data_IF_748520925910
#
_entry.id   IF_748520925910
#
_cell.length_a   1.000
_cell.length_b   1.000
_cell.length_c   1.000
_cell.angle_alpha   90.00
_cell.angle_beta   90.00
_cell.angle_gamma   90.00
#
_symmetry.space_group_name_H-M   'P 1'
#
loop_
_entity.id
_entity.type
_entity.pdbx_description
1 polymer ?
#
# COMPACT_ATOMS: atom_id res chain seq x y z
N UNK A 1 21.74 4.75 -28.53
CA UNK A 1 23.04 4.93 -27.86
C UNK A 1 23.06 4.96 -26.02
N UNK A 2 24.04 4.50 -25.54
CA UNK A 2 24.35 4.56 -24.03
C UNK A 2 24.63 6.40 -23.46
N UNK A 3 24.28 7.04 -22.55
CA UNK A 3 24.62 8.00 -22.86
C UNK A 3 24.43 8.79 -20.96
N UNK A 4 25.01 9.04 -19.96
CA UNK A 4 24.80 9.49 -18.76
C UNK A 4 23.84 10.39 -18.87
N UNK A 5 23.21 11.02 -17.60
CA UNK A 5 22.27 11.88 -17.36
C UNK A 5 22.30 13.22 -17.30
N UNK A 6 23.91 13.72 -16.85
CA UNK A 6 24.01 14.97 -17.38
C UNK A 6 24.68 14.88 -18.97
N UNK A 7 24.58 14.36 -19.56
CA UNK A 7 24.57 14.69 -20.91
C UNK A 7 22.77 15.32 -21.98
N UNK A 8 22.74 14.97 -21.04
CA UNK A 8 20.65 14.85 -21.63
C UNK A 8 20.13 15.94 -21.05
N UNK A 9 20.58 16.27 -20.00
CA UNK A 9 19.95 17.50 -19.34
C UNK A 9 20.88 17.91 -18.64
N UNK A 10 20.42 19.75 -17.66
CA UNK A 10 20.91 20.36 -16.89
C UNK A 10 20.25 20.49 -15.90
N UNK A 11 20.79 20.56 -14.46
CA UNK A 11 20.43 21.22 -13.59
C UNK A 11 20.08 22.69 -13.26
N UNK A 12 19.18 22.33 -12.65
CA UNK A 12 18.21 23.87 -12.22
C UNK A 12 18.37 24.08 -10.61
N UNK A 13 18.39 24.78 -10.11
CA UNK A 13 18.08 25.07 -9.09
C UNK A 13 16.80 26.31 -8.34
N UNK A 14 15.85 26.33 -7.11
CA UNK A 14 15.16 27.09 -7.19
C UNK A 14 15.54 27.58 -5.32
N UNK A 15 15.56 28.93 -5.13
CA UNK A 15 15.50 29.99 -3.71
C UNK A 15 14.45 29.99 -2.89
N UNK A 16 13.14 28.91 -3.57
CA UNK A 16 11.36 29.70 -3.48
C UNK A 16 11.53 28.76 -1.87
N UNK A 17 10.59 29.25 -1.04
CA UNK A 17 10.96 28.92 0.49
C UNK A 17 9.10 28.60 0.24
N UNK A 18 8.22 27.56 0.96
CA UNK A 18 6.77 27.56 0.78
C UNK A 18 6.40 28.64 1.94
N UNK A 19 6.79 29.64 2.44
CA UNK A 19 6.11 30.29 3.11
C UNK A 19 6.18 31.90 2.16
N UNK A 20 6.64 31.70 1.38
CA UNK A 20 6.66 33.08 -0.08
C UNK A 20 5.73 32.85 -1.05
N UNK A 21 4.48 31.78 -1.11
CA UNK A 21 3.50 31.10 -1.70
C UNK A 21 2.83 31.02 -0.88
N UNK A 22 2.92 30.81 0.77
CA UNK A 22 1.36 31.14 1.41
C UNK A 22 0.47 32.93 0.94
N UNK A 23 -0.79 32.55 0.99
CA UNK A 23 -1.85 33.60 0.66
C UNK A 23 -1.47 34.65 -0.89
N UNK A 24 -0.83 33.85 -1.68
CA UNK A 24 -0.83 34.04 -3.01
C UNK A 24 -1.83 33.48 -3.90
N UNK A 25 -2.83 34.27 -4.40
CA UNK A 25 -3.58 33.62 -5.58
C UNK A 25 -2.86 34.08 -7.12
N UNK A 26 -1.83 33.44 -7.51
CA UNK A 26 -1.28 33.57 -8.89
C UNK A 26 -1.56 32.43 -10.39
N UNK A 27 -1.45 33.00 -11.17
CA UNK A 27 -1.75 32.55 -12.57
C UNK A 27 -0.98 31.12 -12.87
N UNK A 28 0.27 30.79 -12.21
CA UNK A 28 1.64 29.55 -12.57
C UNK A 28 1.56 28.99 -11.02
N UNK A 29 1.45 27.21 -11.41
CA UNK A 29 1.44 26.38 -10.06
C UNK A 29 3.11 26.96 -9.75
N UNK A 30 2.98 26.45 -8.40
CA UNK A 30 4.18 25.90 -8.03
C UNK A 30 3.90 24.51 -7.41
N UNK A 31 5.54 24.04 -6.92
CA UNK A 31 5.27 22.64 -6.68
C UNK A 31 6.05 22.35 -5.68
N UNK A 32 5.64 21.50 -4.72
CA UNK A 32 6.75 21.10 -3.73
C UNK A 32 6.96 19.63 -3.96
N UNK A 33 7.40 18.95 -2.86
CA UNK A 33 7.32 17.43 -2.67
C UNK A 33 6.26 16.36 -2.63
N UNK A 34 5.08 17.41 -2.10
CA UNK A 34 3.82 16.37 -2.30
C UNK A 34 3.41 16.54 -3.73
N UNK A 35 3.56 17.97 -4.42
CA UNK A 35 2.57 18.16 -5.56
C UNK A 35 2.45 19.42 -5.83
N UNK A 36 0.91 20.24 -6.65
CA UNK A 36 1.05 21.57 -6.13
C UNK A 36 0.56 21.78 -4.94
N UNK A 37 1.61 23.10 -4.55
CA UNK A 37 1.11 23.51 -3.12
C UNK A 37 0.57 25.24 -3.46
N UNK A 38 0.66 25.90 -4.30
CA UNK A 38 -0.10 27.15 -4.80
C UNK A 38 0.13 27.43 -6.08
N UNK A 39 -0.03 28.72 -6.13
CA UNK A 39 0.40 29.37 -7.70
C UNK A 39 1.24 31.14 -6.97
N UNK A 40 1.59 31.44 -8.27
CA UNK A 40 2.27 33.03 -8.22
C UNK A 40 2.06 33.76 -9.51
N UNK A 41 2.38 35.20 -9.62
CA UNK A 41 2.21 35.51 -10.48
C UNK A 41 3.64 35.56 -11.79
N UNK A 42 4.54 34.74 -11.05
CA UNK A 42 5.71 34.92 -12.19
C UNK A 42 6.18 32.98 -12.07
N UNK A 43 6.78 32.73 -12.94
CA UNK A 43 7.12 31.49 -13.19
C UNK A 43 8.92 31.05 -13.05
N UNK A 44 9.52 30.22 -12.77
CA UNK A 44 11.04 29.82 -12.82
C UNK A 44 11.30 28.95 -14.06
N UNK A 45 10.13 28.33 -14.80
CA UNK A 45 10.37 27.71 -15.99
C UNK A 45 9.39 27.67 -17.12
N UNK A 46 9.96 27.98 -18.37
CA UNK A 46 8.81 28.61 -19.28
C UNK A 46 8.77 27.16 -20.40
N UNK A 47 9.10 26.47 -20.08
CA UNK A 47 8.86 24.86 -21.00
C UNK A 47 8.57 23.68 -19.90
N UNK A 48 8.36 22.59 -20.10
CA UNK A 48 7.82 21.54 -19.56
C UNK A 48 8.87 20.89 -19.12
N UNK A 49 9.10 20.64 -17.74
CA UNK A 49 10.58 20.42 -17.42
C UNK A 49 10.22 19.01 -16.42
N UNK A 50 11.68 18.34 -16.00
CA UNK A 50 11.42 17.04 -14.62
C UNK A 50 12.06 17.91 -13.37
N UNK A 51 11.11 17.80 -12.17
CA UNK A 51 11.61 17.97 -11.00
C UNK A 51 11.69 16.95 -10.16
N UNK A 52 12.63 16.74 -9.47
CA UNK A 52 12.75 15.71 -8.46
C UNK A 52 12.83 16.21 -6.98
N UNK A 53 12.75 15.81 -6.03
CA UNK A 53 12.76 16.27 -4.67
C UNK A 53 14.13 15.92 -4.32
N UNK A 54 14.68 16.71 -3.63
CA UNK A 54 16.42 16.71 -3.05
C UNK A 54 16.32 16.71 -1.27
N UNK A 55 15.63 17.23 -1.08
CA UNK A 55 15.50 17.14 0.74
C UNK A 55 14.50 16.75 1.33
N UNK A 56 14.39 16.13 2.04
CA UNK A 56 13.31 15.40 3.01
C UNK A 56 12.77 14.12 2.89
N UNK A 57 11.59 13.83 3.23
CA UNK A 57 10.81 12.13 3.17
C UNK A 57 10.55 11.85 1.87
N UNK A 58 10.44 12.30 0.61
CA UNK A 58 10.16 12.53 -0.51
C UNK A 58 11.32 12.43 -1.64
N UNK A 59 12.82 11.91 -1.01
CA UNK A 59 13.59 12.38 -2.00
C UNK A 59 13.70 11.36 -3.17
N UNK A 60 14.32 11.34 -4.21
CA UNK A 60 13.75 11.04 -5.11
C UNK A 60 13.17 11.01 -6.22
N UNK A 61 11.33 11.05 -5.71
CA UNK A 61 10.19 11.68 -6.30
C UNK A 61 10.44 12.55 -7.49
N UNK A 62 10.25 12.00 -8.69
CA UNK A 62 10.22 12.96 -10.04
C UNK A 62 8.95 12.98 -10.71
N UNK A 63 9.19 14.21 -11.03
CA UNK A 63 7.76 14.73 -11.31
C UNK A 63 8.62 15.45 -12.78
N UNK A 64 6.89 15.45 -13.53
CA UNK A 64 6.85 16.10 -14.96
C UNK A 64 6.04 17.32 -14.23
N UNK A 65 6.74 18.46 -14.49
CA UNK A 65 6.38 19.89 -14.61
C UNK A 65 5.68 20.65 -15.78
N UNK A 66 4.72 21.09 -15.68
CA UNK A 66 4.05 21.66 -16.72
C UNK A 66 4.75 22.76 -17.66
N UNK A 67 4.74 23.86 -18.24
CA UNK A 67 5.22 24.88 -18.85
C UNK A 67 4.57 25.69 -17.75
N UNK A 68 5.33 27.01 -17.70
CA UNK A 68 4.97 28.09 -17.35
C UNK A 68 5.03 27.44 -15.49
N UNK A 69 5.86 27.48 -14.84
CA UNK A 69 5.45 26.37 -13.57
C UNK A 69 7.02 27.01 -12.62
N UNK A 70 6.93 27.09 -11.43
CA UNK A 70 8.00 26.86 -10.39
C UNK A 70 8.33 25.97 -9.50
N UNK A 71 9.34 25.48 -8.79
CA UNK A 71 9.35 24.43 -7.82
C UNK A 71 10.20 25.62 -6.26
N UNK A 72 9.28 24.99 -5.33
CA UNK A 72 10.47 25.61 -4.14
C UNK A 72 11.61 24.92 -3.58
N UNK A 73 12.34 25.40 -2.95
CA UNK A 73 14.29 25.19 -2.89
C UNK A 73 14.42 23.94 -2.31
N UNK A 74 13.47 22.59 -2.17
CA UNK A 74 13.67 21.28 -1.47
C UNK A 74 13.89 20.48 -2.41
N UNK A 75 13.28 21.19 -4.03
CA UNK A 75 13.48 20.39 -5.32
C UNK A 75 13.99 20.97 -5.85
N UNK A 76 14.73 19.98 -6.92
CA UNK A 76 16.14 20.78 -8.30
C UNK A 76 15.31 20.24 -9.60
N UNK A 77 15.21 21.53 -10.50
CA UNK A 77 15.07 20.74 -11.76
C UNK A 77 16.41 19.75 -12.60
N UNK A 78 15.76 19.12 -13.43
CA UNK A 78 16.43 18.21 -14.68
C UNK A 78 15.70 19.06 -16.05
N UNK A 79 16.12 20.12 -16.45
CA UNK A 79 16.27 20.56 -17.39
C UNK A 79 16.98 20.15 -19.05
N UNK A 80 15.51 19.35 -19.73
CA UNK A 80 15.66 18.83 -20.87
C UNK A 80 16.53 19.49 -21.99
N UNK A 81 17.47 18.94 -22.73
CA UNK A 81 18.34 19.37 -23.76
C UNK A 81 17.64 18.52 -25.05
N UNK A 82 18.11 19.75 -26.07
CA UNK A 82 17.40 19.32 -27.12
C UNK A 82 17.46 18.00 -27.80
N UNK A 83 18.01 16.72 -27.48
CA UNK A 83 18.21 15.26 -27.90
C UNK A 83 17.56 14.35 -27.26
N UNK A 84 16.34 14.87 -25.97
CA UNK A 84 15.77 14.60 -25.25
C UNK A 84 14.57 15.31 -24.80
N UNK A 85 13.14 14.49 -24.73
CA UNK A 85 11.94 15.01 -24.42
C UNK A 85 11.62 15.17 -23.00
N UNK A 86 10.49 15.61 -22.77
CA UNK A 86 10.22 16.05 -21.51
C UNK A 86 10.28 14.96 -20.88
N UNK A 87 8.72 14.34 -21.14
CA UNK A 87 8.24 13.16 -20.71
C UNK A 87 9.10 11.67 -21.12
N UNK A 88 10.29 12.18 -21.84
CA UNK A 88 11.10 10.67 -21.82
C UNK A 88 12.01 11.08 -20.60
N UNK A 89 12.79 11.76 -20.11
CA UNK A 89 13.47 12.19 -19.12
C UNK A 89 12.47 12.14 -17.92
N UNK A 90 11.30 12.50 -18.01
CA UNK A 90 10.52 12.16 -16.74
C UNK A 90 10.93 10.77 -16.21
N UNK A 91 10.23 9.70 -17.45
CA UNK A 91 10.22 8.29 -17.22
C UNK A 91 11.61 7.73 -16.60
N UNK A 92 12.73 8.24 -17.62
CA UNK A 92 14.63 7.81 -17.07
C UNK A 92 14.36 7.81 -15.81
N UNK A 93 14.54 9.25 -15.33
CA UNK A 93 14.53 9.60 -14.06
C UNK A 93 13.79 8.96 -12.95
N UNK A 94 12.47 8.79 -13.33
CA UNK A 94 11.47 8.19 -12.34
C UNK A 94 11.74 6.74 -11.78
N UNK A 95 12.41 5.96 -13.43
CA UNK A 95 12.96 4.19 -12.91
C UNK A 95 14.67 4.56 -12.65
N UNK A 96 15.13 5.60 -12.45
CA UNK A 96 16.38 5.64 -11.99
C UNK A 96 16.82 5.46 -10.08
N UNK A 97 15.14 4.97 -9.73
CA UNK A 97 15.43 5.10 -8.19
C UNK A 97 16.31 5.67 -7.52
N UNK A 98 16.34 7.36 -7.54
CA UNK A 98 17.39 8.05 -7.53
C UNK A 98 17.38 8.50 -5.51
N UNK A 99 16.52 7.59 -4.72
CA UNK A 99 16.65 7.52 -3.37
C UNK A 99 17.48 6.77 -3.30
N UNK A 100 18.03 6.09 -3.73
CA UNK A 100 19.50 4.76 -3.32
C UNK A 100 20.64 6.09 -3.41
N UNK A 101 20.76 7.07 -3.69
CA UNK A 101 21.78 7.98 -3.28
C UNK A 101 21.66 9.18 -2.19
N UNK A 102 20.93 8.65 -1.25
CA UNK A 102 20.44 9.03 -0.28
C UNK A 102 21.49 9.20 0.86
N UNK A 103 21.88 10.36 1.59
CA UNK A 103 22.62 11.29 2.47
C UNK A 103 22.16 11.95 3.13
N UNK A 104 22.85 11.63 4.67
CA UNK A 104 22.49 13.14 5.72
C UNK A 104 21.60 11.75 6.91
N UNK A 105 21.98 11.98 8.19
CA UNK A 105 21.57 11.69 9.27
C UNK A 105 20.18 11.66 9.92
N UNK A 106 19.87 12.98 9.80
CA UNK A 106 18.77 13.74 10.34
C UNK A 106 17.71 13.94 9.18
N UNK A 107 18.16 15.07 8.25
CA UNK A 107 17.46 15.23 7.18
C UNK A 107 17.92 14.13 5.92
N UNK A 108 17.19 13.32 5.11
CA UNK A 108 17.52 13.32 3.70
C UNK A 108 17.76 14.21 2.63
N UNK A 109 19.17 13.69 1.95
CA UNK A 109 19.41 14.48 0.83
C UNK A 109 20.04 13.70 -0.22
N UNK A 110 19.36 14.19 -1.27
CA UNK A 110 20.13 13.37 -2.41
C UNK A 110 21.03 14.98 -4.07
N UNK A 111 21.84 14.60 -4.01
CA UNK A 111 22.52 15.95 -4.77
C UNK A 111 22.68 15.41 -5.80
N UNK A 112 22.54 16.36 -7.15
CA UNK A 112 23.03 16.15 -8.49
C UNK A 112 24.37 15.26 -9.22
N UNK A 113 25.39 16.24 -8.13
CA UNK A 113 26.53 15.52 -8.24
C UNK A 113 26.71 13.41 -8.24
N UNK A 114 26.05 12.99 -7.20
CA UNK A 114 26.04 11.83 -6.57
C UNK A 114 25.09 10.93 -8.18
N UNK A 115 24.34 11.39 -9.28
CA UNK A 115 23.70 10.50 -9.85
C UNK A 115 23.62 10.63 -11.47
N UNK A 116 24.20 12.09 -11.52
CA UNK A 116 24.31 12.51 -12.63
C UNK A 116 24.96 11.54 -13.75
N UNK A 117 26.36 11.07 -13.30
CA UNK A 117 26.44 9.37 -14.31
C UNK A 117 26.23 8.76 -13.95
N UNK A 118 24.51 8.65 -13.56
CA UNK A 118 23.82 7.18 -14.13
C UNK A 118 23.71 7.24 -15.48
N UNK A 119 23.85 6.24 -16.14
CA UNK A 119 23.51 5.60 -17.69
C UNK A 119 22.10 5.38 -18.00
N UNK A 120 21.96 5.65 -19.08
CA UNK A 120 20.81 4.49 -19.88
C UNK A 120 20.47 4.82 -21.43
N UNK A 121 19.73 4.25 -21.98
CA UNK A 121 19.45 4.07 -23.24
C UNK A 121 18.80 5.36 -24.03
N UNK A 122 20.20 6.04 -24.78
CA UNK A 122 18.67 7.59 -25.17
C UNK A 122 18.91 6.70 -26.68
N UNK A 123 17.30 6.43 -27.26
CA UNK A 123 16.64 6.51 -27.85
C UNK A 123 16.90 7.62 -28.83
N UNK A 124 16.10 7.81 -30.63
CA UNK A 124 16.01 8.94 -31.03
C UNK A 124 14.73 9.20 -30.66
N UNK A 125 14.17 10.65 -31.32
CA UNK A 125 13.22 11.31 -30.47
C UNK A 125 11.59 10.99 -31.07
N UNK A 126 11.68 9.98 -32.11
CA UNK A 126 10.38 8.97 -32.64
C UNK A 126 10.07 7.77 -31.72
N UNK A 127 11.15 6.99 -31.68
CA UNK A 127 10.95 5.82 -30.49
C UNK A 127 11.00 6.82 -28.97
N UNK A 128 11.90 7.71 -28.41
CA UNK A 128 11.46 8.78 -27.51
C UNK A 128 9.82 8.38 -27.20
N UNK A 129 9.42 9.03 -28.06
CA UNK A 129 7.62 9.18 -28.00
C UNK A 129 7.08 8.31 -28.03
N UNK A 130 7.20 7.01 -29.01
CA UNK A 130 6.34 5.63 -28.85
C UNK A 130 6.49 5.04 -27.35
N UNK A 131 7.79 5.31 -26.91
CA UNK A 131 8.04 4.33 -25.49
C UNK A 131 7.00 5.53 -24.51
N UNK A 132 6.99 6.52 -24.52
CA UNK A 132 6.85 7.40 -23.65
C UNK A 132 5.16 7.27 -23.75
N UNK A 133 3.97 6.90 -24.91
CA UNK A 133 2.83 6.55 -25.16
C UNK A 133 2.71 5.49 -24.69
N UNK A 134 3.67 4.30 -25.12
CA UNK A 134 3.65 3.48 -24.26
C UNK A 134 3.29 2.90 -22.98
N UNK A 135 4.08 3.49 -21.80
CA UNK A 135 4.51 3.95 -20.52
C UNK A 135 2.77 4.26 -20.12
N UNK A 136 2.58 5.69 -20.94
CA UNK A 136 1.07 6.18 -20.40
C UNK A 136 0.15 5.37 -20.72
N UNK A 137 0.13 4.62 -21.66
CA UNK A 137 -1.04 3.42 -21.48
C UNK A 137 -1.28 2.31 -20.84
N UNK A 138 0.04 1.93 -20.27
CA UNK A 138 0.35 1.02 -19.49
C UNK A 138 0.01 1.91 -18.09
N UNK A 139 0.26 3.06 -17.24
CA UNK A 139 -0.16 3.74 -16.22
C UNK A 139 -1.86 4.03 -16.81
N UNK A 140 -2.29 3.93 -17.54
CA UNK A 140 -4.05 4.41 -17.77
C UNK A 140 -4.51 3.11 -17.41
N UNK A 141 -3.74 1.89 -18.03
CA UNK A 141 -4.28 0.47 -17.76
C UNK A 141 -4.39 0.46 -16.13
N UNK A 142 -3.62 0.48 -15.07
CA UNK A 142 -2.93 -0.11 -14.15
C UNK A 142 -4.38 1.07 -13.32
N UNK A 143 -4.27 2.40 -13.54
CA UNK A 143 -5.06 3.34 -12.92
C UNK A 143 -6.45 3.22 -12.85
N UNK A 144 -6.51 2.66 -13.91
CA UNK A 144 -8.31 2.66 -14.17
C UNK A 144 -8.08 0.99 -13.69
N UNK A 145 -7.52 -0.10 -13.56
CA UNK A 145 -8.10 -1.32 -12.86
C UNK A 145 -8.17 -1.40 -11.71
N UNK A 146 -7.23 -0.17 -10.76
CA UNK A 146 -7.26 0.16 -9.15
C UNK A 146 -8.97 0.84 -9.06
N UNK A 147 -8.93 1.97 -10.00
CA UNK A 147 -10.00 2.41 -9.43
C UNK A 147 -11.66 1.42 -10.11
N UNK A 148 -11.22 0.15 -10.62
CA UNK A 148 -12.61 -0.72 -10.68
C UNK A 148 -12.35 -1.50 -9.47
N UNK A 149 -11.33 -1.97 -8.91
CA UNK A 149 -11.06 -2.64 -7.65
C UNK A 149 -11.76 -1.69 -6.75
N UNK A 150 -11.52 -0.22 -6.60
CA UNK A 150 -12.26 0.29 -5.51
C UNK A 150 -13.61 0.43 -5.60
N UNK A 151 -14.37 0.61 -6.64
CA UNK A 151 -15.69 0.35 -7.12
C UNK A 151 -16.29 -0.56 -6.65
N UNK A 152 -15.44 -1.57 -6.83
CA UNK A 152 -16.08 -3.24 -6.45
C UNK A 152 -16.24 -3.63 -4.78
N UNK A 153 -15.62 -2.69 -4.06
CA UNK A 153 -15.86 -2.52 -2.74
C UNK A 153 -16.69 -1.46 -2.41
N UNK A 154 -16.99 -0.19 -2.99
CA UNK A 154 -17.90 0.21 -2.68
C UNK A 154 -19.59 -0.37 -2.99
N UNK A 155 -19.43 -1.36 -3.99
CA UNK A 155 -20.64 -1.83 -4.31
C UNK A 155 -20.80 -3.03 -3.26
N UNK A 156 -20.02 -3.70 -2.60
CA UNK A 156 -20.18 -4.50 -1.43
C UNK A 156 -20.49 -3.50 -0.57
N UNK A 157 -20.37 -2.09 -0.08
CA UNK A 157 -20.92 -1.57 0.53
C UNK A 157 -22.33 -1.28 0.93
N UNK A 158 -22.43 -0.56 -0.49
CA UNK A 158 -23.88 -0.30 -0.97
C UNK A 158 -25.02 -1.28 -0.32
N UNK A 159 -24.65 -2.54 -1.27
CA UNK A 159 -25.01 -3.64 -1.06
C UNK A 159 -25.56 -3.97 0.51
N UNK A 160 -24.44 -3.67 1.15
CA UNK A 160 -25.04 -4.36 2.57
C UNK A 160 -25.75 -3.23 3.20
N UNK A 161 -25.69 -1.80 2.66
CA UNK A 161 -26.51 -0.42 3.48
C UNK A 161 -28.46 -0.98 2.34
N UNK A 162 -28.50 -1.56 1.64
CA UNK A 162 -29.57 -1.61 0.72
C UNK A 162 -30.06 -2.72 1.45
N UNK A 163 -29.63 -3.67 1.59
CA UNK A 163 -30.22 -5.13 2.20
C UNK A 163 -30.30 -4.87 3.63
N UNK A 164 -29.65 -4.33 4.51
CA UNK A 164 -29.66 -4.06 5.95
C UNK A 164 -29.76 -2.98 6.81
N UNK A 165 -29.35 -1.58 6.14
CA UNK A 165 -29.74 -0.66 7.17
C UNK A 165 -31.33 0.17 7.35
N UNK A 166 -32.26 -0.11 5.97
CA UNK A 166 -33.59 0.10 6.58
C UNK A 166 -34.28 -0.72 6.92
N UNK A 167 -33.94 -1.65 7.35
CA UNK A 167 -34.80 -2.54 8.24
C UNK A 167 -34.88 -2.39 9.75
N UNK A 168 -35.72 -3.05 10.42
CA UNK A 168 -35.52 -2.95 11.99
C UNK A 168 -35.28 -4.49 12.06
N UNK A 169 -34.22 -4.94 12.06
CA UNK A 169 -33.28 -6.16 12.48
C UNK A 169 -32.94 -5.89 14.49
N UNK A 170 -33.06 -6.76 15.13
CA UNK A 170 -32.38 -6.88 16.25
C UNK A 170 -31.07 -6.39 16.44
N UNK A 171 -30.85 -6.10 17.11
CA UNK A 171 -28.84 -5.65 17.41
C UNK A 171 -28.93 -6.40 18.19
N UNK A 172 -27.85 -6.91 18.31
CA UNK A 172 -27.20 -8.48 19.06
C UNK A 172 -25.42 -7.86 19.56
N UNK A 173 -25.29 -8.13 20.46
CA UNK A 173 -23.88 -8.40 20.95
C UNK A 173 -23.07 -9.47 20.09
N UNK A 174 -22.10 -8.96 19.68
CA UNK A 174 -21.11 -10.02 18.92
C UNK A 174 -20.52 -11.35 19.97
N UNK A 175 -20.85 -10.90 21.23
CA UNK A 175 -20.67 -12.39 22.18
C UNK A 175 -21.43 -13.09 21.86
N UNK A 176 -22.99 -13.34 21.30
CA UNK A 176 -23.93 -13.79 21.18
C UNK A 176 -23.53 -14.79 20.06
N UNK A 177 -23.30 -14.59 18.91
CA UNK A 177 -23.64 -14.80 17.69
C UNK A 177 -21.94 -14.97 17.18
N UNK A 178 -20.96 -15.48 18.16
CA UNK A 178 -19.53 -15.72 18.25
C UNK A 178 -19.34 -16.84 19.04
N UNK A 179 -18.75 -18.20 18.61
CA UNK A 179 -18.62 -19.49 19.65
C UNK A 179 -17.04 -18.93 20.44
N UNK A 180 -16.33 -17.89 19.76
CA UNK A 180 -14.95 -17.98 20.36
C UNK A 180 -14.58 -16.59 20.12
N UNK A 181 -14.32 -15.45 21.37
CA UNK A 181 -13.40 -14.32 21.17
C UNK A 181 -12.32 -14.15 21.53
N UNK A 182 -11.18 -14.09 20.97
CA UNK A 182 -9.83 -14.33 21.78
C UNK A 182 -8.73 -13.32 20.81
N UNK A 183 -7.68 -13.71 21.47
CA UNK A 183 -6.52 -12.32 20.83
C UNK A 183 -5.50 -13.71 20.68
N UNK A 184 -4.51 -13.48 19.44
CA UNK A 184 -3.25 -14.53 19.50
C UNK A 184 -2.17 -14.05 20.40
N UNK A 185 -1.34 -14.79 20.24
CA UNK A 185 -0.12 -14.68 20.86
C UNK A 185 1.74 -14.30 20.39
N UNK A 186 2.53 -13.98 20.64
CA UNK A 186 3.43 -13.56 19.53
C UNK A 186 4.56 -14.33 20.45
N UNK A 187 5.29 -15.85 19.62
CA UNK A 187 6.17 -15.53 20.15
C UNK A 187 7.93 -15.16 19.59
N UNK A 188 8.42 -15.45 20.35
CA UNK A 188 10.04 -15.24 20.02
C UNK A 188 10.16 -14.80 18.51
N UNK A 189 10.96 -13.94 18.24
CA UNK A 189 10.91 -13.72 16.62
C UNK A 189 11.87 -14.72 16.10
N UNK A 190 13.04 -15.33 16.57
CA UNK A 190 13.81 -16.69 16.50
C UNK A 190 12.89 -17.77 15.90
N UNK A 191 11.60 -18.26 16.65
CA UNK A 191 10.78 -18.95 15.87
C UNK A 191 9.84 -18.50 14.73
N UNK A 192 9.92 -17.65 14.44
CA UNK A 192 9.55 -17.16 12.66
C UNK A 192 9.82 -17.51 11.71
N UNK A 193 9.42 -18.41 10.86
CA UNK A 193 10.77 -18.28 9.87
C UNK A 193 9.78 -17.83 8.21
N UNK A 194 10.05 -17.32 7.71
CA UNK A 194 9.89 -16.55 6.07
C UNK A 194 10.06 -17.63 5.33
N UNK A 195 10.71 -19.39 5.44
CA UNK A 195 10.26 -20.14 4.65
C UNK A 195 9.33 -21.13 4.96
N UNK A 196 8.62 -21.43 3.87
CA UNK A 196 7.90 -22.41 3.74
C UNK A 196 8.29 -24.00 3.98
N UNK A 197 7.52 -25.11 5.22
CA UNK A 197 8.01 -26.52 4.78
C UNK A 197 6.80 -26.95 5.19
N UNK A 198 6.69 -28.02 4.99
CA UNK A 198 5.30 -29.38 5.23
C UNK A 198 5.14 -29.14 7.02
N UNK A 199 6.13 -28.86 7.69
CA UNK A 199 5.64 -29.05 9.06
C UNK A 199 5.42 -27.67 9.96
N UNK A 200 5.09 -26.93 9.32
CA UNK A 200 5.21 -24.95 9.25
C UNK A 200 3.64 -25.07 9.39
N UNK A 201 3.12 -24.03 10.27
CA UNK A 201 1.69 -23.63 9.87
C UNK A 201 1.98 -21.98 9.77
N UNK A 202 0.69 -21.58 8.82
CA UNK A 202 1.05 -19.91 8.53
C UNK A 202 0.71 -19.07 9.71
N UNK A 203 1.65 -17.83 9.57
CA UNK A 203 1.24 -17.07 11.07
C UNK A 203 1.41 -15.68 10.59
N UNK A 204 -0.12 -14.83 10.99
CA UNK A 204 -0.61 -13.33 10.49
C UNK A 204 0.05 -12.72 11.58
N UNK A 205 0.51 -12.06 11.20
CA UNK A 205 0.74 -10.36 11.44
C UNK A 205 -0.57 -9.42 10.56
N UNK A 206 -0.42 -8.27 11.56
CA UNK A 206 -0.98 -6.75 11.46
C UNK A 206 -1.31 -6.37 10.21
N UNK A 207 -0.38 -6.50 9.23
CA UNK A 207 0.12 -6.09 8.15
C UNK A 207 -0.45 -7.21 6.91
N UNK A 208 -0.72 -8.37 7.14
CA UNK A 208 -1.61 -9.24 6.60
C UNK A 208 -2.85 -8.96 6.65
N UNK A 209 -3.67 -8.08 7.23
CA UNK A 209 -5.03 -7.49 7.35
C UNK A 209 -4.95 -6.44 6.41
N UNK A 210 -6.32 -6.26 6.03
CA UNK A 210 -6.37 -4.95 5.34
C UNK A 210 -7.29 -3.94 5.53
N UNK A 211 -7.76 -3.63 5.26
CA UNK A 211 -8.64 -1.74 5.49
C UNK A 211 -10.11 -2.41 4.49
N UNK A 212 -10.47 -3.23 3.91
CA UNK A 212 -11.25 -3.49 3.23
C UNK A 212 -11.83 -5.13 3.07
N UNK A 213 -11.08 -5.79 4.23
CA UNK A 213 -11.09 -7.78 4.92
C UNK A 213 -10.70 -8.33 3.91
N UNK A 214 -9.46 -8.03 2.72
CA UNK A 214 -8.48 -8.81 2.56
C UNK A 214 -7.56 -9.53 3.14
N UNK A 215 -7.20 -11.05 3.48
CA UNK A 215 -6.23 -11.27 3.60
C UNK A 215 -5.10 -11.54 2.58
N UNK A 216 -4.05 -10.13 3.11
CA UNK A 216 -2.64 -9.90 2.20
C UNK A 216 -1.58 -11.13 3.10
N UNK A 217 -1.63 -12.43 2.72
CA UNK A 217 -0.64 -13.10 3.46
C UNK A 217 0.98 -13.29 2.38
N UNK A 218 0.59 -13.13 0.96
CA UNK A 218 1.41 -13.46 0.06
C UNK A 218 2.41 -12.08 0.16
N UNK A 219 2.00 -11.09 0.84
CA UNK A 219 2.81 -9.85 0.41
C UNK A 219 3.98 -9.74 1.52
N UNK A 220 3.83 -10.96 2.73
CA UNK A 220 4.93 -11.08 3.47
C UNK A 220 4.47 -12.22 4.42
N UNK A 221 4.92 -13.61 3.83
CA UNK A 221 4.33 -14.77 4.39
C UNK A 221 5.49 -15.32 5.58
N UNK A 222 4.56 -15.60 6.66
CA UNK A 222 5.44 -15.86 8.17
C UNK A 222 4.79 -17.60 8.45
N UNK A 223 5.96 -17.95 8.81
CA UNK A 223 5.16 -19.46 8.84
C UNK A 223 5.88 -19.53 10.80
N UNK A 224 5.59 -20.28 11.54
CA UNK A 224 5.76 -21.40 12.97
C UNK A 224 5.86 -22.97 12.55
N UNK A 225 6.48 -23.63 13.82
CA UNK A 225 6.42 -25.08 13.58
C UNK A 225 5.02 -25.35 14.27
N UNK A 226 5.17 -26.58 13.88
CA UNK A 226 3.96 -27.31 14.88
C UNK A 226 3.90 -27.14 16.00
N UNK A 227 5.23 -27.83 16.48
CA UNK A 227 5.39 -27.42 18.15
C UNK A 227 4.96 -26.26 18.63
N UNK A 228 5.31 -25.37 18.27
CA UNK A 228 5.02 -23.88 18.65
C UNK A 228 3.42 -23.42 18.08
N UNK A 229 2.81 -24.30 17.51
CA UNK A 229 1.12 -24.05 17.18
C UNK A 229 0.29 -24.65 17.43
N UNK A 230 1.38 -26.10 18.31
CA UNK A 230 0.33 -26.98 19.32
C UNK A 230 0.29 -26.39 20.23
N UNK A 231 1.83 -26.17 20.66
CA UNK A 231 1.88 -25.68 22.26
C UNK A 231 1.72 -24.66 22.73
N UNK A 232 2.83 -23.33 22.54
CA UNK A 232 2.65 -21.85 23.04
C UNK A 232 1.73 -21.24 22.65
N UNK A 233 1.51 -21.54 21.31
CA UNK A 233 0.23 -20.81 20.74
C UNK A 233 -0.95 -21.61 20.50
N UNK A 234 -1.44 -22.83 20.91
CA UNK A 234 -2.33 -23.75 20.90
C UNK A 234 -4.15 -22.38 21.29
N UNK A 235 -3.91 -21.61 22.19
CA UNK A 235 -5.27 -21.01 22.50
C UNK A 235 -5.40 -19.88 21.19
N UNK A 236 -4.83 -19.91 20.02
CA UNK A 236 -4.88 -19.12 19.34
C UNK A 236 -5.14 -19.39 17.69
N UNK A 237 -5.28 -20.73 17.71
CA UNK A 237 -5.54 -21.83 16.32
C UNK A 237 -7.07 -20.79 15.70
N UNK A 238 -6.33 -20.31 14.72
CA UNK A 238 -7.69 -19.96 13.91
C UNK A 238 -7.52 -20.53 12.53
N UNK A 239 -8.88 -20.38 12.07
CA UNK A 239 -9.47 -21.71 10.79
C UNK A 239 -9.98 -20.31 9.68
N UNK A 240 -10.14 -21.56 8.59
CA UNK A 240 -11.18 -20.66 7.57
C UNK A 240 -12.27 -20.34 8.15
N UNK A 241 -13.06 -18.92 7.59
CA UNK A 241 -13.93 -18.74 7.83
C UNK A 241 -13.85 -17.27 8.68
N UNK A 242 -12.58 -17.99 9.97
CA UNK A 242 -12.57 -17.06 11.50
C UNK A 242 -12.23 -15.63 10.89
N UNK A 243 -13.48 -14.28 11.20
CA UNK A 243 -12.91 -12.70 10.87
C UNK A 243 -11.60 -12.17 11.62
N UNK A 244 -10.98 -11.94 11.48
CA UNK A 244 -9.87 -11.16 12.56
C UNK A 244 -9.68 -9.52 12.55
N UNK A 245 -9.68 -8.93 13.00
CA UNK A 245 -9.33 -7.81 13.20
C UNK A 245 -8.41 -7.00 13.88
N UNK A 246 -7.41 -5.91 13.79
CA UNK A 246 -6.72 -5.78 14.54
C UNK A 246 -6.74 -5.07 15.77
N UNK A 247 -6.70 -5.40 16.85
CA UNK A 247 -6.84 -4.25 17.99
C UNK A 247 -5.84 -3.73 18.89
N UNK A 248 -4.60 -3.62 18.29
CA UNK A 248 -3.48 -3.06 18.77
C UNK A 248 -2.71 -2.11 17.49
N UNK A 249 -2.65 -1.06 17.67
CA UNK A 249 -1.67 -0.69 16.19
C UNK A 249 -1.91 1.46 16.80
N UNK A 250 -1.31 2.26 16.22
CA UNK A 250 -2.01 2.66 14.56
C UNK A 250 -1.32 1.94 13.59
N UNK A 251 -2.43 1.94 12.35
CA UNK A 251 -3.63 2.59 12.39
C UNK A 251 -4.52 0.64 13.12
N UNK A 252 -5.59 1.30 13.86
CA UNK A 252 -6.45 0.26 14.10
C UNK A 252 -7.78 0.31 12.69
N UNK A 253 -8.67 -0.99 12.64
CA UNK A 253 -9.93 -1.15 11.98
C UNK A 253 -9.46 -2.24 10.47
N UNK A 254 -8.10 -2.86 10.58
CA UNK A 254 -7.68 -3.61 9.40
C UNK A 254 -8.77 -5.01 10.62
N UNK A 255 -9.42 -5.48 8.80
CA UNK A 255 -9.87 -7.13 8.90
C UNK A 255 -9.32 -7.84 7.85
N UNK A 256 -9.71 -9.07 8.25
CA UNK A 256 -9.60 -10.27 7.44
C UNK A 256 -10.55 -11.41 7.59
N UNK A 257 -11.10 -11.75 6.56
CA UNK A 257 -11.87 -13.20 6.43
C UNK A 257 -10.72 -14.52 6.08
N UNK A 258 -10.27 -15.15 7.18
CA UNK A 258 -9.19 -16.02 6.90
C UNK A 258 -9.68 -17.44 5.38
N UNK A 259 -9.05 -17.58 4.82
CA UNK A 259 -9.09 -18.21 3.38
C UNK A 259 -9.08 -19.64 3.83
N UNK A 260 -9.69 -20.77 3.12
CA UNK A 260 -9.21 -22.47 3.34
C UNK A 260 -7.75 -22.41 2.59
N UNK A 261 -6.90 -22.07 2.01
CA UNK A 261 -5.59 -22.26 1.69
C UNK A 261 -5.23 -23.26 2.51
N UNK A 262 -5.09 -22.73 3.84
CA UNK A 262 -4.25 -23.82 5.02
C UNK A 262 -5.36 -23.76 6.03
N UNK A 263 -5.48 -25.41 6.09
CA UNK A 263 -6.44 -25.90 7.24
C UNK A 263 -6.35 -25.45 8.50
N UNK A 264 -5.07 -25.00 9.27
CA UNK A 264 -4.79 -24.11 10.42
C UNK A 264 -4.29 -23.08 10.52
N UNK A 265 -4.22 -21.81 10.92
CA UNK A 265 -3.04 -20.42 11.06
C UNK A 265 -3.47 -20.16 12.67
N UNK A 266 -2.43 -19.26 12.54
CA UNK A 266 -2.03 -18.54 13.64
C UNK A 266 -1.93 -17.24 13.96
N UNK A 267 -2.11 -16.56 14.89
CA UNK A 267 -2.11 -15.08 14.65
C UNK A 267 -1.05 -14.40 15.90
N UNK A 268 -1.03 -13.48 15.59
CA UNK A 268 0.26 -12.29 16.55
C UNK A 268 -0.84 -11.65 17.67
N UNK A 269 -0.53 -11.16 19.03
CA UNK A 269 -1.29 -10.66 20.26
C UNK A 269 -1.73 -9.90 19.83
N UNK A 270 -1.76 -8.67 18.68
CA UNK A 270 -2.40 -7.57 18.05
C UNK A 270 -3.56 -7.98 17.29
N UNK A 271 -4.13 -8.97 17.27
CA UNK A 271 -5.18 -9.67 16.38
C UNK A 271 -6.75 -10.44 16.97
N UNK A 272 -7.23 -9.64 17.16
CA UNK A 272 -8.23 -10.84 17.94
C UNK A 272 -9.14 -11.40 16.33
N UNK A 273 -9.58 -12.64 16.95
CA UNK A 273 -10.63 -13.40 16.39
C UNK A 273 -11.78 -13.54 16.80
N UNK A 274 -12.47 -13.53 15.84
CA UNK A 274 -14.37 -13.75 15.69
C UNK A 274 -14.51 -15.11 15.30
N UNK A 275 -15.01 -16.05 15.93
CA UNK A 275 -15.61 -17.32 15.45
C UNK A 275 -16.60 -17.66 15.04
N UNK A 276 -18.03 -17.66 14.27
CA UNK A 276 -18.77 -17.17 13.88
C UNK A 276 -19.70 -18.45 14.40
N UNK A 277 -20.79 -18.50 14.80
CA UNK A 277 -21.77 -19.32 15.12
C UNK A 277 -22.96 -19.93 14.07
N UNK A 278 -23.37 -21.10 13.68
CA UNK A 278 -24.00 -21.30 12.93
C UNK A 278 -25.34 -20.36 12.53
N UNK A 279 -25.44 -19.35 13.33
CA UNK A 279 -26.61 -18.16 12.84
C UNK A 279 -26.07 -17.04 12.63
N UNK A 280 -24.86 -17.26 12.02
CA UNK A 280 -24.41 -16.15 11.50
C UNK A 280 -23.62 -16.45 10.47
N UNK A 281 -23.12 -15.93 9.19
CA UNK A 281 -22.68 -15.89 8.15
C UNK A 281 -21.58 -15.28 8.05
N UNK A 282 -19.96 -16.01 8.32
CA UNK A 282 -18.71 -15.13 8.34
C UNK A 282 -18.83 -13.80 7.67
N UNK A 283 -19.14 -14.30 6.19
CA UNK A 283 -18.65 -12.66 5.50
C UNK A 283 -20.08 -11.55 5.99
N UNK A 284 -20.82 -12.26 6.26
CA UNK A 284 -21.89 -10.87 6.81
C UNK A 284 -21.34 -10.41 7.77
N UNK A 285 -20.90 -11.20 8.97
CA UNK A 285 -20.16 -10.74 10.39
C UNK A 285 -19.04 -9.81 10.26
N UNK A 286 -17.95 -10.30 9.07
CA UNK A 286 -17.06 -9.04 8.84
C UNK A 286 -17.80 -7.61 8.28
N UNK A 287 -18.62 -8.19 7.03
CA UNK A 287 -19.24 -6.45 6.85
C UNK A 287 -20.02 -5.77 7.70
N UNK A 288 -20.59 -6.65 8.38
CA UNK A 288 -21.55 -6.08 9.70
C UNK A 288 -20.34 -5.31 10.47
N UNK A 289 -19.34 -5.72 11.23
CA UNK A 289 -18.21 -5.32 11.80
C UNK A 289 -17.49 -4.41 11.18
N UNK A 290 -17.48 -3.91 9.90
CA UNK A 290 -16.31 -2.90 9.16
C UNK A 290 -17.58 -1.50 9.12
N UNK A 291 -18.75 -2.03 9.07
CA UNK A 291 -19.85 -0.82 9.14
C UNK A 291 -19.56 0.53 9.76
N UNK A 292 -19.17 1.58 9.46
CA UNK A 292 -19.08 2.93 9.69
C UNK A 292 -19.73 2.93 11.44
N UNK A 293 -20.95 2.63 11.48
CA UNK A 293 -21.77 3.28 12.87
C UNK A 293 -21.60 2.02 13.67
N UNK A 294 -21.00 1.02 13.75
CA UNK A 294 -19.97 0.04 14.55
C UNK A 294 -18.67 0.18 14.55
N UNK A 295 -18.16 0.41 13.54
CA UNK A 295 -16.28 0.23 13.62
C UNK A 295 -16.09 1.67 14.54
N UNK A 296 -16.55 3.06 13.93
CA UNK A 296 -16.08 4.16 14.16
C UNK A 296 -16.48 3.95 15.69
N UNK A 297 -17.73 4.21 16.23
CA UNK A 297 -17.71 3.99 18.05
C UNK A 297 -16.85 3.60 18.84
N UNK A 298 -16.47 2.24 18.27
CA UNK A 298 -16.04 1.02 19.01
C UNK A 298 -14.08 1.93 18.70
N UNK A 299 -13.97 2.19 17.90
CA UNK A 299 -12.31 2.88 17.30
C UNK A 299 -12.17 3.91 18.28
N UNK A 300 -13.16 4.71 18.76
CA UNK A 300 -12.84 5.85 19.48
C UNK A 300 -12.65 5.58 21.28
N UNK A 301 -13.21 4.18 21.33
CA UNK A 301 -12.96 3.73 22.72
C UNK A 301 -11.27 3.41 22.72
N UNK A 302 -10.51 3.47 21.93
CA UNK A 302 -9.26 2.98 21.76
C UNK A 302 -8.85 3.69 23.23
N UNK A 303 -7.73 2.57 23.71
CA UNK A 303 -6.83 3.92 24.84
C UNK A 303 -5.46 3.65 24.82
N UNK A 304 -4.55 4.72 24.79
CA UNK A 304 -3.15 4.83 24.82
C UNK A 304 -2.34 6.05 23.64
N UNK A 305 -1.31 6.22 24.11
CA UNK A 305 -0.54 7.43 23.88
C UNK A 305 -0.11 7.34 22.19
N UNK A 306 1.04 6.47 22.70
CA UNK A 306 1.57 5.86 21.30
C UNK A 306 1.31 4.42 21.05
N UNK A 307 0.50 3.49 21.21
CA UNK A 307 -0.04 2.75 20.95
C UNK A 307 -1.71 2.26 21.27
N UNK A 308 -2.45 2.83 20.26
CA UNK A 308 -3.70 2.63 21.19
C UNK A 308 -3.83 1.14 20.76
N UNK A 309 -4.92 0.60 21.83
CA UNK A 309 -5.23 -0.96 22.07
C UNK A 309 -6.82 -0.49 22.38
N UNK A 310 -7.35 -1.79 22.21
CA UNK A 310 -8.93 -2.32 22.42
C UNK A 310 -9.02 -3.73 22.66
N UNK A 311 -9.79 -3.87 24.23
CA UNK A 311 -10.05 -4.57 25.16
C UNK A 311 -10.74 -5.75 24.02
N UNK A 312 -10.75 -7.00 24.70
CA UNK A 312 -11.42 -8.42 24.24
C UNK A 312 -12.68 -8.53 24.50
N UNK A 313 -13.21 -7.88 26.04
CA UNK A 313 -14.10 -7.30 26.32
C UNK A 313 -14.93 -6.24 25.33
N UNK A 314 -14.32 -5.00 24.94
CA UNK A 314 -15.24 -3.85 23.85
C UNK A 314 -15.31 -5.28 22.66
N UNK A 315 -14.52 -5.85 22.23
CA UNK A 315 -15.00 -6.62 21.25
C UNK A 315 -16.30 -7.55 21.25
N UNK A 316 -16.53 -7.96 22.76
CA UNK A 316 -17.70 -8.67 22.97
C UNK A 316 -19.06 -7.98 22.85
N UNK A 317 -18.40 -7.16 23.49
CA UNK A 317 -19.67 -5.87 23.76
C UNK A 317 -20.10 -5.23 22.36
N UNK A 318 -19.58 -5.55 21.11
CA UNK A 318 -20.05 -4.74 19.80
C UNK A 318 -21.53 -5.35 19.59
N UNK A 319 -22.46 -4.40 19.08
CA UNK A 319 -23.87 -4.36 18.72
C UNK A 319 -23.17 -4.38 17.15
N UNK A 320 -23.97 -5.41 16.41
CA UNK A 320 -24.66 -5.71 15.14
C UNK A 320 -25.85 -5.98 14.92
N UNK A 321 -26.30 -5.47 13.85
CA UNK A 321 -27.33 -6.37 13.48
C UNK A 321 -27.97 -7.77 13.20
N UNK A 322 -28.64 -8.47 13.10
CA UNK A 322 -28.82 -10.03 13.22
C UNK A 322 -30.52 -10.03 12.00
N UNK A 323 -29.66 -9.98 10.94
CA UNK A 323 -31.41 -10.41 10.31
C UNK A 323 -31.40 -12.00 10.33
N UNK A 324 -32.24 -12.39 9.24
CA UNK A 324 -32.39 -13.77 8.79
C UNK A 324 -31.40 -14.42 8.50
N UNK A 325 -30.86 -15.60 8.44
CA UNK A 325 -29.47 -16.34 8.03
C UNK A 325 -29.63 -16.71 6.39
N UNK A 326 -30.81 -16.45 5.86
CA UNK A 326 -31.28 -16.58 4.31
C UNK A 326 -30.49 -15.10 3.75
N UNK A 327 -31.08 -13.95 4.46
CA UNK A 327 -30.90 -12.93 3.81
C UNK A 327 -28.86 -12.78 4.10
N UNK A 328 -28.55 -12.86 5.22
CA UNK A 328 -27.20 -13.17 5.30
C UNK A 328 -26.65 -13.79 4.04
N UNK A 329 -26.88 -15.21 3.90
CA UNK A 329 -26.32 -16.27 2.75
C UNK A 329 -26.39 -15.49 1.62
N UNK A 330 -27.82 -14.88 1.04
CA UNK A 330 -27.88 -13.76 -0.09
C UNK A 330 -26.71 -12.50 -0.20
N UNK A 331 -26.28 -12.21 1.05
CA UNK A 331 -25.47 -11.18 0.80
C UNK A 331 -23.64 -11.64 0.12
N UNK A 332 -23.84 -12.89 1.05
CA UNK A 332 -22.34 -13.88 1.41
C UNK A 332 -22.29 -14.21 -0.18
N UNK A 333 -23.31 -14.73 -1.19
CA UNK A 333 -23.39 -15.35 -2.35
C UNK A 333 -23.27 -13.68 -3.12
N UNK A 334 -23.96 -12.70 -3.00
CA UNK A 334 -23.51 -11.50 -4.09
C UNK A 334 -21.82 -11.39 -3.51
N UNK A 335 -21.23 -10.91 -2.24
CA UNK A 335 -19.95 -10.58 -1.87
C UNK A 335 -19.00 -12.01 -2.84
N UNK A 336 -19.38 -13.18 -2.82
CA UNK A 336 -18.31 -14.22 -3.37
C UNK A 336 -18.38 -14.33 -5.07
N UNK A 337 -19.36 -13.42 -5.56
CA UNK A 337 -19.82 -12.91 -7.20
C UNK A 337 -18.25 -11.43 -7.13
N UNK A 338 -19.36 -10.53 -6.60
CA UNK A 338 -18.12 -9.43 -6.54
C UNK A 338 -16.56 -10.07 -6.39
N UNK A 339 -15.94 -10.92 -5.38
CA UNK A 339 -14.66 -11.25 -4.85
C UNK A 339 -13.97 -12.01 -6.42
N UNK A 340 -14.84 -13.13 -7.28
CA UNK A 340 -14.51 -13.05 -9.07
C UNK A 340 -14.31 -12.76 -9.35
N UNK A 341 -14.93 -11.56 -9.54
CA UNK A 341 -14.76 -10.01 -10.36
C UNK A 341 -13.52 -9.15 -10.38
N UNK A 342 -13.18 -9.25 -8.67
CA UNK A 342 -11.82 -8.52 -8.09
C UNK A 342 -10.91 -9.33 -8.57
N UNK A 343 -10.80 -10.49 -8.62
CA UNK A 343 -9.99 -11.84 -9.26
C UNK A 343 -8.96 -11.52 -10.90
N UNK A 344 -10.46 -11.80 -11.26
CA UNK A 344 -10.26 -11.41 -12.97
C UNK A 344 -9.57 -9.56 -13.11
N UNK A 345 -10.41 -8.74 -12.21
CA UNK A 345 -9.48 -7.75 -12.81
C UNK A 345 -8.07 -7.44 -11.61
N UNK A 346 -7.99 -8.17 -10.63
CA UNK A 346 -6.70 -8.12 -10.15
C UNK A 346 -5.33 -9.30 -10.64
N UNK A 347 -5.58 -10.46 -11.64
CA UNK A 347 -4.85 -10.84 -11.91
C UNK A 347 -3.97 -10.92 -13.59
N UNK A 348 -4.73 -9.24 -13.67
CA UNK A 348 -4.12 -8.52 -14.95
C UNK A 348 -3.39 -7.58 -14.53
N UNK A 349 -3.31 -7.32 -12.18
CA UNK A 349 -2.70 -6.04 -11.97
C UNK A 349 -1.17 -6.84 -11.12
N UNK A 350 -1.56 -7.83 -10.59
CA UNK A 350 -0.53 -8.76 -9.84
C UNK A 350 0.84 -9.46 -10.75
N UNK A 351 1.13 -8.42 -11.63
CA UNK A 351 2.50 -8.76 -12.10
C UNK A 351 3.47 -7.43 -11.26
N UNK A 352 4.57 -8.27 -10.32
CA UNK A 352 5.34 -7.31 -9.23
C UNK A 352 5.53 -6.54 -10.22
N UNK A 353 6.07 -5.01 -9.26
CA UNK A 353 7.01 -3.75 -10.25
C UNK A 353 7.57 -4.02 -11.31
N UNK A 354 7.08 -3.64 -12.63
CA UNK A 354 7.92 -4.23 -13.82
C UNK A 354 8.96 -3.40 -13.70
N UNK A 355 9.77 -4.73 -13.54
CA UNK A 355 11.26 -3.68 -13.55
C UNK A 355 12.02 -4.00 -14.94
N UNK A 356 11.06 -2.48 -15.70
CA UNK A 356 11.40 -2.62 -17.17
C UNK A 356 12.95 -1.96 -17.09
N UNK A 357 13.05 -3.17 -17.53
CA UNK A 357 14.75 -3.63 -17.72
C UNK A 357 15.25 -2.94 -19.16
N UNK A 358 14.44 -1.92 -19.61
CA UNK A 358 14.15 -1.18 -21.09
C UNK A 358 15.82 -0.07 -20.67
N UNK A 359 15.88 0.03 -19.56
CA UNK A 359 16.66 1.08 -19.66
C UNK A 359 18.18 0.45 -18.98
N UNK A 360 18.51 -0.45 -18.15
CA UNK A 360 19.34 -1.34 -17.95
C UNK A 360 19.68 -2.98 -18.06
N UNK A 361 20.16 -3.14 -19.50
CA UNK A 361 20.57 -4.48 -19.58
C UNK A 361 22.10 -4.39 -19.31
N UNK A 362 22.30 -4.83 -18.41
CA UNK A 362 23.99 -5.08 -17.48
C UNK A 362 24.04 -6.74 -17.76
N UNK A 363 24.42 -7.17 -19.68
CA UNK A 363 25.13 -8.14 -19.74
C UNK A 363 26.49 -8.14 -19.04
N UNK A 364 26.82 -9.04 -17.81
CA UNK A 364 27.34 -9.87 -17.05
C UNK A 364 27.46 -10.81 -17.50
N UNK A 365 28.93 -10.91 -18.25
CA UNK A 365 29.48 -12.01 -18.82
C UNK A 365 30.98 -12.18 -17.86
N UNK A 366 30.57 -12.71 -16.83
CA UNK A 366 31.92 -13.63 -15.60
C UNK A 366 31.43 -14.38 -14.41
N UNK A 367 31.40 -15.35 -13.90
CA UNK A 367 30.80 -16.09 -13.08
C UNK A 367 31.89 -15.24 -11.50
N UNK A 368 31.15 -14.37 -10.77
CA UNK A 368 31.88 -14.24 -9.27
C UNK A 368 31.07 -14.81 -8.61
N UNK A 369 32.23 -15.45 -7.73
CA UNK A 369 31.64 -15.76 -6.11
C UNK A 369 31.29 -15.44 -5.11
N UNK A 370 30.63 -16.12 -4.59
CA UNK A 370 29.43 -16.38 -3.30
C UNK A 370 30.38 -14.99 -2.28
N UNK A 371 29.30 -14.03 -2.04
CA UNK A 371 29.85 -13.56 -0.98
C UNK A 371 28.63 -12.84 -0.70
N UNK A 372 27.82 -13.65 0.79
CA UNK A 372 26.94 -13.06 1.69
C UNK A 372 26.78 -11.85 2.21
N UNK A 373 26.12 -10.65 1.69
CA UNK A 373 25.59 -9.89 2.30
C UNK A 373 24.58 -9.53 3.02
N UNK A 374 24.31 -9.51 4.23
CA UNK A 374 22.63 -9.14 5.12
C UNK A 374 22.43 -7.88 4.82
N UNK A 375 20.89 -7.79 3.84
CA UNK A 375 20.55 -6.60 3.98
C UNK A 375 19.83 -6.44 4.67
N UNK A 376 19.73 -5.56 5.99
CA UNK A 376 18.92 -5.23 6.52
C UNK A 376 18.16 -4.09 5.92
N UNK A 377 16.40 -4.14 5.94
CA UNK A 377 15.96 -3.21 5.80
C UNK A 377 14.94 -2.32 7.20
N UNK A 378 15.86 -1.15 7.00
CA UNK A 378 15.21 -0.26 7.70
C UNK A 378 13.59 0.56 7.16
N UNK A 379 12.94 -0.13 7.97
CA UNK A 379 11.28 0.27 7.99
C UNK A 379 11.02 1.73 8.39
N UNK A 380 10.89 2.63 7.77
CA UNK A 380 10.51 4.04 8.62
C UNK A 380 8.67 3.81 8.75
N UNK A 381 8.42 4.65 9.76
CA UNK A 381 6.96 4.86 10.31
C UNK A 381 6.32 5.63 9.52
#
# INVERSE_FOLDING_TARGET
MRVKLEDVCERGTSSLMQKDIVDKNGKYPVYGASGRIGSMETYQQEHQTVAVVKDGAGIGRTMLLPEKSSVIGTMQYLIPKNCIESEYLYYVVKYMHLEKYFSGATIPHIYFRDYKTEEFNLHDKTEQREIVSTLKRIEAIISNRQEQLTKLDELIKARFVEMFENNTYPKVKVSTVCDFITKGTTPPNDLISEEYSSDKVPYLKVYNLSFNGELLFDTAPQYISENIHNGMLARSKVYPNDVLMNIVGPPLGKFSLVTDEFPEWNINQAIAIFRAKEKINPKYLLSALMQPEVLNPFLRQAVGIRQLNLSLSQCRDLEIFLPPLSLQNQFADFVAEVDKSKLLVGSAAAHKPFDIGFFSQKHCATPCKRGIISSKHVIFH
#
